data_IF_926428583807
#
_entry.id   IF_926428583807
#
_cell.length_a   1.000
_cell.length_b   1.000
_cell.length_c   1.000
_cell.angle_alpha   90.00
_cell.angle_beta   90.00
_cell.angle_gamma   90.00
#
_symmetry.space_group_name_H-M   'P 1'
#
loop_
_entity.id
_entity.type
_entity.pdbx_description
1 polymer ?
#
# COMPACT_ATOMS: atom_id res chain seq x y z
N UNK A 1 18.16 -12.14 -7.09
CA UNK A 1 18.88 -11.00 -5.88
C UNK A 1 18.42 -11.27 -4.40
N UNK A 2 19.51 -11.23 -3.35
CA UNK A 2 19.51 -11.49 -1.94
C UNK A 2 19.65 -10.81 -1.60
N UNK A 3 19.63 -10.13 -0.36
CA UNK A 3 20.06 -9.51 0.54
C UNK A 3 20.89 -10.68 1.87
N UNK A 4 22.08 -10.42 1.86
CA UNK A 4 22.24 -10.68 2.99
C UNK A 4 22.58 -10.16 4.15
N UNK A 5 22.12 -8.70 4.21
CA UNK A 5 22.25 -7.59 5.28
C UNK A 5 20.34 -7.68 5.79
N UNK A 6 21.33 -7.65 7.44
CA UNK A 6 19.64 -7.57 7.57
C UNK A 6 18.81 -5.86 7.67
N UNK A 7 17.46 -5.63 7.67
CA UNK A 7 16.98 -4.11 7.02
C UNK A 7 17.50 -3.35 8.18
N UNK A 8 18.02 -3.84 9.46
CA UNK A 8 18.65 -2.48 10.18
C UNK A 8 19.98 -2.39 9.80
N UNK A 9 20.76 -2.90 9.46
CA UNK A 9 22.22 -2.78 8.85
C UNK A 9 22.02 -2.03 7.40
N UNK A 10 21.26 -2.05 6.74
CA UNK A 10 21.03 -1.77 5.78
C UNK A 10 20.58 -0.18 5.85
N UNK A 11 19.53 -0.13 6.64
CA UNK A 11 19.20 1.57 7.02
C UNK A 11 20.31 2.16 7.44
N UNK A 12 20.61 1.82 8.80
CA UNK A 12 21.81 2.53 9.22
C UNK A 12 23.55 2.92 8.26
N UNK A 13 23.15 2.16 7.03
CA UNK A 13 24.25 2.35 5.59
C UNK A 13 23.83 3.18 4.77
N UNK A 14 22.26 3.41 4.83
CA UNK A 14 22.02 4.21 3.85
C UNK A 14 22.44 5.72 4.30
N UNK A 15 23.16 6.97 3.14
CA UNK A 15 23.48 8.30 3.58
C UNK A 15 22.34 8.76 3.31
N UNK A 16 21.14 8.75 3.52
CA UNK A 16 20.05 9.63 3.41
C UNK A 16 19.25 9.16 4.72
N UNK A 17 17.92 9.92 4.72
CA UNK A 17 16.69 10.00 5.74
C UNK A 17 15.58 8.77 4.84
N UNK A 18 14.74 8.49 5.92
CA UNK A 18 13.62 7.90 5.44
C UNK A 18 12.32 8.97 4.93
N UNK A 19 12.70 10.14 4.91
CA UNK A 19 11.81 10.89 4.74
C UNK A 19 12.50 11.43 2.89
N UNK A 20 13.40 11.56 2.80
CA UNK A 20 14.43 11.58 2.10
C UNK A 20 13.80 10.36 0.66
N UNK A 21 14.03 9.48 1.11
CA UNK A 21 13.90 8.14 0.42
C UNK A 21 12.36 8.27 0.06
N UNK A 22 11.84 8.35 0.92
CA UNK A 22 10.04 8.89 0.56
C UNK A 22 9.68 9.64 -0.83
N UNK A 23 10.37 10.54 -0.30
CA UNK A 23 10.19 11.65 -1.39
C UNK A 23 10.63 11.26 -2.80
N UNK A 24 11.74 10.84 -2.94
CA UNK A 24 12.43 10.35 -4.00
C UNK A 24 11.78 9.68 -4.85
N UNK A 25 10.74 8.59 -4.17
CA UNK A 25 9.88 7.63 -4.41
C UNK A 25 9.22 8.41 -4.81
N UNK A 26 8.18 9.71 -4.44
CA UNK A 26 7.07 10.37 -4.98
C UNK A 26 7.01 10.37 -5.98
N UNK A 27 8.27 10.86 -6.57
CA UNK A 27 8.75 11.48 -7.78
C UNK A 27 8.56 10.30 -8.95
N UNK A 28 8.52 8.86 -8.75
CA UNK A 28 8.16 8.40 -9.43
C UNK A 28 6.37 7.37 -9.09
N UNK A 29 5.44 8.60 -8.67
CA UNK A 29 4.37 7.95 -8.42
C UNK A 29 4.07 7.71 -9.76
N UNK A 30 3.02 6.07 -9.04
CA UNK A 30 1.99 5.89 -9.62
C UNK A 30 0.81 6.30 -9.33
N UNK A 31 -0.57 5.88 -9.90
CA UNK A 31 -1.75 6.32 -9.28
C UNK A 31 -1.96 5.92 -7.74
N UNK A 32 -2.65 7.12 -7.05
CA UNK A 32 -3.24 6.58 -6.27
C UNK A 32 -4.49 5.95 -6.16
N UNK A 33 -4.72 4.97 -5.26
CA UNK A 33 -5.82 4.04 -4.74
C UNK A 33 -6.60 4.20 -3.54
N UNK A 34 -7.40 3.43 -3.54
CA UNK A 34 -8.39 3.36 -2.41
C UNK A 34 -8.62 1.65 -1.97
N UNK A 35 -8.37 0.52 -1.37
CA UNK A 35 -8.38 -0.66 -1.33
C UNK A 35 -9.46 -0.63 -0.06
N UNK A 36 -10.95 -1.53 -0.52
CA UNK A 36 -11.62 -1.37 0.31
C UNK A 36 -12.07 -3.20 0.45
N UNK A 37 -12.94 -3.07 1.93
CA UNK A 37 -12.99 -4.51 2.17
C UNK A 37 -14.22 -4.39 3.74
N UNK A 38 -14.40 -5.45 3.44
CA UNK A 38 -15.91 -5.51 4.62
C UNK A 38 -15.27 -6.57 5.70
N UNK A 39 -15.48 -6.57 6.88
CA UNK A 39 -15.62 -7.51 7.90
C UNK A 39 -16.77 -8.66 7.97
N UNK A 40 -16.64 -9.61 8.33
CA UNK A 40 -18.01 -10.93 8.65
C UNK A 40 -19.32 -9.85 9.42
N UNK A 41 -19.16 -9.08 10.65
CA UNK A 41 -20.07 -8.31 10.59
C UNK A 41 -20.32 -6.86 9.75
N UNK A 42 -19.72 -7.18 8.46
CA UNK A 42 -20.87 -5.83 7.52
C UNK A 42 -19.79 -5.08 7.83
N UNK A 43 -18.84 -4.26 8.87
CA UNK A 43 -18.39 -3.16 8.26
C UNK A 43 -17.16 -2.60 7.29
N UNK A 44 -17.03 -1.49 6.54
CA UNK A 44 -16.60 -1.14 5.78
C UNK A 44 -15.27 -0.80 6.49
N UNK A 45 -13.53 -1.00 5.66
CA UNK A 45 -12.79 -0.40 5.70
C UNK A 45 -12.38 -0.16 4.60
N UNK A 46 -11.17 1.17 4.82
CA UNK A 46 -10.42 1.09 3.44
C UNK A 46 -9.22 1.48 4.01
N UNK A 47 -8.26 1.94 2.96
CA UNK A 47 -6.94 2.47 3.13
C UNK A 47 -6.71 3.09 1.85
N UNK A 48 -5.53 4.18 1.96
CA UNK A 48 -5.39 4.68 0.67
C UNK A 48 -3.98 4.15 0.60
N UNK A 49 -3.96 3.50 -0.42
CA UNK A 49 -2.38 3.07 -0.82
C UNK A 49 -1.98 3.56 -2.55
N UNK A 50 -0.41 3.76 -2.60
CA UNK A 50 0.32 4.10 -3.36
C UNK A 50 1.51 2.88 -3.60
N UNK A 51 0.98 2.10 -3.33
CA UNK A 51 2.11 0.47 -3.67
C UNK A 51 1.36 -0.04 -4.71
N UNK A 52 0.12 0.06 -5.13
CA UNK A 52 -0.66 -0.63 -5.85
C UNK A 52 -0.04 -0.70 -6.95
N UNK A 53 0.44 -2.19 -7.42
CA UNK A 53 1.13 -2.60 -8.88
C UNK A 53 0.51 -4.02 -9.34
N UNK A 54 0.70 -3.96 -10.67
CA UNK A 54 0.14 -5.49 -11.36
C UNK A 54 1.18 -6.38 -11.25
N UNK A 55 0.96 -7.81 -10.29
CA UNK A 55 2.25 -8.40 -10.15
C UNK A 55 2.04 -9.36 -11.40
N UNK A 56 1.27 -9.89 -11.87
CA UNK A 56 1.12 -10.94 -13.05
C UNK A 56 -0.03 -10.99 -13.73
N UNK A 57 0.13 -10.99 -15.11
CA UNK A 57 -1.49 -11.44 -16.08
C UNK A 57 -2.03 -12.63 -16.05
N UNK A 58 -1.03 -14.09 -16.04
CA UNK A 58 -1.57 -15.01 -16.20
C UNK A 58 -1.16 -16.18 -15.00
N UNK A 59 -1.27 -16.00 -13.48
CA UNK A 59 -2.45 -16.29 -12.84
C UNK A 59 -3.00 -14.31 -13.04
N UNK A 60 -3.97 -13.68 -13.30
CA UNK A 60 -4.02 -12.52 -12.75
C UNK A 60 -3.74 -12.05 -11.10
N UNK A 61 -3.01 -10.96 -11.04
CA UNK A 61 -2.49 -10.91 -10.01
C UNK A 61 -2.00 -9.50 -9.74
N UNK A 62 -2.03 -8.74 -8.48
CA UNK A 62 -1.90 -7.48 -7.97
C UNK A 62 -1.34 -7.67 -7.02
N UNK A 63 -0.36 -6.89 -6.50
CA UNK A 63 0.73 -6.31 -5.09
C UNK A 63 0.07 -5.23 -4.45
N UNK A 64 0.06 -4.93 -3.35
CA UNK A 64 -0.03 -3.62 -2.57
C UNK A 64 0.54 -3.82 -0.85
N UNK A 65 1.06 -3.01 -0.45
CA UNK A 65 1.40 -3.21 1.07
C UNK A 65 0.24 -2.15 1.90
N UNK A 66 0.47 -2.77 3.14
CA UNK A 66 -0.37 -2.48 4.13
C UNK A 66 0.22 -2.41 5.42
N UNK A 67 0.13 -1.95 6.23
CA UNK A 67 1.45 -1.51 7.73
C UNK A 67 0.60 -2.26 8.58
N UNK A 68 2.16 -3.29 9.10
CA UNK A 68 1.42 -4.30 10.50
C UNK A 68 0.73 -3.77 11.30
N UNK A 69 0.60 -2.75 11.61
CA UNK A 69 0.28 -2.00 12.78
C UNK A 69 -1.33 -0.68 12.30
N UNK A 70 -1.32 -1.06 11.27
CA UNK A 70 -3.09 -0.39 10.47
C UNK A 70 -4.29 -1.02 11.18
N UNK A 71 -5.21 -0.35 11.62
CA UNK A 71 -6.28 -1.02 12.06
C UNK A 71 -7.35 -1.34 11.29
N UNK A 72 -7.22 -1.60 9.80
CA UNK A 72 -7.82 -2.46 9.65
C UNK A 72 -7.29 -3.48 9.01
N UNK A 73 -5.64 -3.88 9.49
CA UNK A 73 -5.51 -4.93 9.18
C UNK A 73 -6.10 -6.37 8.70
N UNK A 74 -6.71 -6.63 9.85
CA UNK A 74 -7.36 -7.62 10.67
C UNK A 74 -8.32 -8.19 9.80
N UNK A 75 -8.97 -6.90 9.20
CA UNK A 75 -9.99 -6.97 8.26
C UNK A 75 -9.93 -7.22 7.03
N UNK A 76 -8.71 -7.02 6.43
CA UNK A 76 -7.98 -7.50 4.91
C UNK A 76 -7.24 -8.44 5.30
N UNK A 77 -7.10 -8.85 6.02
CA UNK A 77 -6.52 -10.47 6.26
C UNK A 77 -7.47 -11.17 6.34
N UNK A 78 -8.44 -11.48 6.82
CA UNK A 78 -9.60 -12.22 7.06
C UNK A 78 -10.61 -11.77 5.81
N UNK A 79 -10.84 -11.36 5.25
CA UNK A 79 -11.47 -10.75 4.03
C UNK A 79 -10.74 -12.16 2.67
N UNK A 80 -11.82 -12.51 2.37
CA UNK A 80 -12.07 -13.08 0.44
C UNK A 80 -11.60 -11.88 -0.44
N UNK A 81 -12.25 -11.34 -0.59
CA UNK A 81 -12.49 -10.11 -1.33
C UNK A 81 -12.28 -8.79 -1.39
N UNK A 82 -12.41 -7.84 -2.02
CA UNK A 82 -11.50 -6.69 -2.19
C UNK A 82 -11.79 -5.80 -3.11
N UNK A 83 -12.32 -4.33 -2.84
CA UNK A 83 -12.38 -3.31 -4.40
C UNK A 83 -11.44 -3.02 -4.31
N UNK A 84 -10.60 -2.30 -5.72
CA UNK A 84 -9.67 -1.30 -5.61
C UNK A 84 -10.46 -0.51 -6.81
N UNK A 85 -10.16 1.10 -6.06
CA UNK A 85 -10.59 2.40 -6.71
C UNK A 85 -9.06 3.13 -7.06
N UNK A 86 -9.62 3.32 -8.45
CA UNK A 86 -8.58 3.96 -8.49
C UNK A 86 -8.90 5.55 -8.89
N UNK A 87 -8.51 6.40 -8.39
CA UNK A 87 -8.64 8.06 -8.12
C UNK A 87 -8.31 8.59 -8.97
N UNK A 88 -9.28 9.59 -9.32
CA UNK A 88 -9.00 10.43 -9.98
C UNK A 88 -8.08 12.01 -9.83
N UNK A 89 -7.53 12.53 -10.64
CA UNK A 89 -7.05 13.57 -9.65
C UNK A 89 -7.55 14.67 -8.69
N UNK A 90 -8.64 14.85 -9.29
CA UNK A 90 -9.99 15.40 -8.39
C UNK A 90 -10.30 15.23 -7.53
N UNK A 91 -9.80 13.65 -7.12
CA UNK A 91 -10.64 12.73 -5.94
C UNK A 91 -9.33 13.01 -4.88
N UNK A 92 -8.37 14.21 -4.79
CA UNK A 92 -7.52 14.06 -3.79
C UNK A 92 -7.62 14.03 -2.22
N UNK A 93 -9.12 14.84 -1.97
CA UNK A 93 -9.48 15.14 -0.37
C UNK A 93 -10.23 13.72 -0.16
N UNK A 94 -10.82 12.52 -0.96
CA UNK A 94 -11.07 11.40 -0.89
C UNK A 94 -9.56 10.66 -0.48
N UNK A 95 -8.83 10.60 -1.02
CA UNK A 95 -7.42 9.84 -0.41
C UNK A 95 -7.15 10.49 0.75
N UNK A 96 -6.99 11.68 0.96
CA UNK A 96 -6.41 11.87 2.39
C UNK A 96 -8.02 11.49 3.83
N UNK A 97 -8.99 11.09 3.20
CA UNK A 97 -9.44 10.68 4.01
C UNK A 97 -9.39 9.00 4.99
N UNK A 98 -8.75 8.57 4.35
CA UNK A 98 -8.47 6.83 4.72
C UNK A 98 -6.97 6.38 4.89
#
# INVERSE_FOLDING_TARGET
MNSALPTSVLRSALPFSQREFRDALGQFATGVTIITARSAEGHAVGSTVSSFNALSLAPSLVLWSLGLKANSLPVFRHSTHYAIHVLAASQKPLAELF
#
